data_IF_647981966120
#
_entry.id   IF_647981966120
#
_cell.length_a   1.000
_cell.length_b   1.000
_cell.length_c   1.000
_cell.angle_alpha   90.00
_cell.angle_beta   90.00
_cell.angle_gamma   90.00
#
_symmetry.space_group_name_H-M   'P 1'
#
loop_
_entity.id
_entity.type
_entity.pdbx_description
1 polymer ?
#
# COMPACT_ATOMS: atom_id res chain seq x y z
N UNK A 1 -27.81 14.20 20.46
CA UNK A 1 -27.86 14.90 18.78
C UNK A 1 -26.38 15.04 18.80
N UNK A 2 -26.08 14.11 17.36
CA UNK A 2 -24.97 14.30 16.71
C UNK A 2 -25.16 15.21 15.50
N UNK A 3 -24.48 16.49 15.60
CA UNK A 3 -24.58 17.29 14.08
C UNK A 3 -23.37 17.05 13.24
N UNK A 4 -24.47 16.53 12.20
CA UNK A 4 -23.77 16.43 10.73
C UNK A 4 -23.46 17.82 10.17
N UNK A 5 -21.87 17.60 10.14
CA UNK A 5 -21.44 18.96 9.76
C UNK A 5 -21.24 17.98 8.07
N UNK A 6 -22.40 19.12 6.67
CA UNK A 6 -21.58 19.31 5.68
C UNK A 6 -21.37 20.03 5.53
N UNK A 7 -19.69 19.02 4.79
CA UNK A 7 -18.57 20.38 4.53
C UNK A 7 -19.30 21.26 3.45
N UNK A 8 -19.34 22.91 3.18
CA UNK A 8 -19.63 23.46 2.29
C UNK A 8 -18.37 23.83 1.49
N UNK A 9 -18.21 23.32 0.05
CA UNK A 9 -16.95 24.20 -0.37
C UNK A 9 -16.96 25.36 -0.62
N UNK A 10 -15.65 25.81 -0.23
CA UNK A 10 -15.32 27.26 -0.29
C UNK A 10 -14.13 27.08 -1.70
N UNK A 11 -14.42 27.11 -2.66
CA UNK A 11 -13.53 27.25 -3.81
C UNK A 11 -12.59 28.62 -4.07
N UNK A 12 -11.66 28.78 -3.63
CA UNK A 12 -10.70 29.99 -3.46
C UNK A 12 -10.22 30.32 -4.90
N UNK A 13 -10.78 31.04 -5.94
CA UNK A 13 -10.41 31.33 -7.25
C UNK A 13 -9.19 32.28 -7.37
N UNK A 14 -8.13 31.73 -7.44
CA UNK A 14 -6.75 32.69 -7.59
C UNK A 14 -6.48 32.94 -8.72
N UNK A 15 -6.83 34.34 -8.65
CA UNK A 15 -7.08 35.61 -10.06
C UNK A 15 -5.21 35.57 -10.30
N UNK A 16 -4.88 35.25 -11.09
CA UNK A 16 -3.78 35.82 -11.87
C UNK A 16 -4.22 36.63 -13.16
N UNK A 17 -3.81 38.30 -12.87
CA UNK A 17 -3.25 39.21 -13.02
C UNK A 17 -1.89 39.13 -13.90
N UNK A 18 -2.42 39.46 -15.44
CA UNK A 18 -1.38 39.07 -16.77
C UNK A 18 -1.43 40.72 -16.52
N UNK A 19 -0.35 41.89 -16.52
CA UNK A 19 0.62 42.98 -16.95
C UNK A 19 1.19 42.19 -18.40
N UNK A 20 0.46 43.56 -19.50
CA UNK A 20 1.71 43.40 -20.70
C UNK A 20 2.70 44.60 -20.80
N UNK A 21 3.87 43.73 -21.00
CA UNK A 21 4.86 44.78 -21.92
C UNK A 21 5.74 44.26 -22.49
N UNK A 22 5.30 45.05 -24.31
CA UNK A 22 5.93 45.08 -25.20
C UNK A 22 7.21 44.24 -26.17
N UNK A 23 6.99 43.67 -27.33
CA UNK A 23 8.02 43.86 -28.44
C UNK A 23 9.13 44.40 -28.65
N UNK A 24 9.99 43.00 -29.18
CA UNK A 24 11.21 43.27 -29.62
C UNK A 24 11.49 41.48 -30.70
N UNK A 25 11.38 41.54 -31.50
CA UNK A 25 11.50 40.98 -32.55
C UNK A 25 13.32 40.98 -32.75
N UNK A 26 13.28 39.51 -32.51
CA UNK A 26 14.52 39.08 -33.55
C UNK A 26 14.68 37.36 -34.32
N UNK A 27 15.17 37.09 -34.69
CA UNK A 27 15.19 35.56 -35.84
C UNK A 27 16.58 35.01 -35.50
N UNK A 28 16.75 33.98 -35.48
CA UNK A 28 17.49 32.76 -35.45
C UNK A 28 18.01 32.52 -34.22
N UNK A 29 17.69 30.78 -34.27
CA UNK A 29 18.66 29.76 -34.89
C UNK A 29 17.57 28.27 -34.20
N UNK A 30 17.50 27.48 -34.86
CA UNK A 30 17.27 26.19 -34.90
C UNK A 30 18.52 25.48 -34.14
N UNK A 31 18.00 24.86 -33.15
CA UNK A 31 18.33 24.04 -32.68
C UNK A 31 17.29 22.41 -31.91
N UNK A 32 17.21 21.70 -32.34
CA UNK A 32 17.00 20.52 -32.14
C UNK A 32 16.97 19.65 -31.05
N UNK A 33 16.37 20.20 -30.06
CA UNK A 33 17.12 19.09 -28.65
C UNK A 33 15.66 18.10 -28.28
N UNK A 34 15.98 17.07 -29.15
CA UNK A 34 14.94 16.27 -28.93
C UNK A 34 14.89 15.59 -27.88
N UNK A 35 14.63 16.18 -26.52
CA UNK A 35 14.18 15.44 -25.48
C UNK A 35 13.49 14.36 -25.41
N UNK A 36 14.07 13.19 -25.37
CA UNK A 36 13.62 11.75 -25.48
C UNK A 36 13.23 11.39 -23.94
N UNK A 37 11.72 12.02 -24.68
CA UNK A 37 10.75 11.47 -23.08
C UNK A 37 10.33 9.90 -23.20
N UNK A 38 11.78 9.22 -22.46
CA UNK A 38 11.16 7.41 -22.11
C UNK A 38 10.56 7.54 -20.83
N UNK A 39 9.37 7.90 -21.81
CA UNK A 39 7.77 7.25 -20.83
C UNK A 39 8.34 5.78 -20.72
N UNK A 40 8.72 5.43 -19.83
CA UNK A 40 8.80 3.55 -19.46
C UNK A 40 7.25 3.13 -19.41
N UNK A 41 7.08 2.61 -20.10
CA UNK A 41 5.49 1.94 -20.71
C UNK A 41 5.83 0.58 -19.86
N UNK A 42 5.40 0.37 -18.54
CA UNK A 42 5.28 -0.61 -17.99
C UNK A 42 4.02 -1.48 -18.43
N UNK A 43 4.49 -2.67 -19.46
CA UNK A 43 3.14 -3.26 -20.05
C UNK A 43 2.80 -4.07 -19.10
N UNK A 44 1.60 -3.58 -18.15
CA UNK A 44 0.35 -4.33 -17.61
C UNK A 44 -0.26 -4.90 -18.78
N UNK A 45 0.21 -5.79 -19.58
CA UNK A 45 -0.50 -6.90 -19.92
C UNK A 45 -1.43 -7.45 -19.55
N UNK A 46 -2.43 -6.92 -18.20
CA UNK A 46 -3.62 -7.29 -17.63
C UNK A 46 -4.52 -6.81 -19.08
N UNK A 47 -5.22 -7.73 -20.08
CA UNK A 47 -6.44 -7.56 -20.58
C UNK A 47 -7.67 -7.03 -19.50
N UNK A 48 -7.94 -5.83 -19.58
CA UNK A 48 -9.20 -5.16 -18.96
C UNK A 48 -10.08 -5.56 -19.58
N UNK A 49 -10.59 -6.91 -19.09
CA UNK A 49 -11.56 -7.21 -19.44
C UNK A 49 -12.93 -6.53 -18.76
N UNK A 50 -13.06 -6.08 -18.12
CA UNK A 50 -13.80 -5.33 -16.71
C UNK A 50 -14.53 -3.75 -17.26
N UNK A 51 -14.24 -3.03 -18.22
CA UNK A 51 -14.61 -1.62 -18.64
C UNK A 51 -16.18 -1.47 -17.97
N UNK A 52 -16.81 -1.13 -16.52
CA UNK A 52 -17.71 -1.07 -16.58
C UNK A 52 -18.34 0.28 -16.81
N UNK A 53 -18.98 0.64 -17.47
CA UNK A 53 -19.69 1.70 -18.27
C UNK A 53 -19.83 3.06 -17.28
N UNK A 54 -19.93 3.05 -15.95
CA UNK A 54 -20.19 3.77 -15.40
C UNK A 54 -18.65 4.39 -14.26
N UNK A 55 -17.97 5.42 -14.86
CA UNK A 55 -17.24 6.05 -13.82
C UNK A 55 -16.71 6.97 -12.87
N UNK A 56 -15.92 7.18 -12.36
CA UNK A 56 -16.03 7.96 -11.08
C UNK A 56 -14.70 8.38 -10.65
N UNK A 57 -14.07 9.67 -10.58
CA UNK A 57 -12.97 9.54 -10.23
C UNK A 57 -12.64 10.76 -9.43
N UNK A 58 -12.04 10.97 -8.32
CA UNK A 58 -11.84 11.91 -7.47
C UNK A 58 -9.94 11.57 -6.95
N UNK A 59 -9.21 13.26 -7.62
CA UNK A 59 -8.51 13.65 -6.83
C UNK A 59 -8.06 14.78 -5.76
N UNK A 60 -7.36 14.50 -4.91
CA UNK A 60 -6.97 15.74 -3.89
C UNK A 60 -5.74 15.90 -3.24
N UNK A 61 -4.88 16.43 -3.38
CA UNK A 61 -3.91 16.89 -2.52
C UNK A 61 -3.88 16.88 -0.95
N UNK A 62 -3.26 16.55 0.14
CA UNK A 62 -3.54 16.82 1.49
C UNK A 62 -1.65 17.38 1.93
N UNK A 63 -1.80 18.39 2.79
CA UNK A 63 -0.64 18.28 3.49
C UNK A 63 -0.84 17.63 5.13
N UNK A 64 0.57 16.57 5.38
CA UNK A 64 0.77 15.77 6.23
C UNK A 64 2.02 16.04 7.36
N UNK A 65 1.84 16.02 8.24
CA UNK A 65 2.80 15.97 9.56
C UNK A 65 3.53 14.77 9.41
N UNK A 66 5.09 15.14 9.82
CA UNK A 66 5.94 13.86 9.90
C UNK A 66 5.33 12.93 10.70
N UNK A 67 5.21 11.89 11.05
CA UNK A 67 4.55 10.58 11.55
C UNK A 67 3.25 10.64 11.98
N UNK A 68 1.77 11.68 10.64
CA UNK A 68 0.70 11.63 10.36
C UNK A 68 0.29 10.11 10.40
N UNK A 69 -0.72 9.77 10.48
CA UNK A 69 -1.42 8.33 10.64
C UNK A 69 -2.26 8.56 9.21
N UNK A 70 -1.98 7.38 8.54
CA UNK A 70 -2.25 7.28 7.11
C UNK A 70 -3.67 5.86 7.29
N UNK A 71 -4.83 6.35 7.33
CA UNK A 71 -5.67 4.55 7.30
C UNK A 71 -6.61 4.36 5.63
N UNK A 72 -6.10 3.46 5.31
CA UNK A 72 -6.84 2.70 4.28
C UNK A 72 -7.74 1.87 4.44
N UNK A 73 -8.99 2.00 4.64
CA UNK A 73 -10.17 0.37 5.12
C UNK A 73 -11.49 0.24 4.38
N UNK A 74 -11.78 -0.77 4.67
CA UNK A 74 -12.82 -1.56 3.80
C UNK A 74 -13.33 -0.66 2.21
N UNK A 75 -11.99 -1.19 1.50
CA UNK A 75 -11.53 -1.13 -0.30
C UNK A 75 -12.11 -2.62 -0.47
N UNK A 76 -13.15 -2.36 -1.94
CA UNK A 76 -12.87 -3.53 -2.76
C UNK A 76 -12.22 -3.32 -4.21
N UNK A 77 -11.21 -3.81 -3.90
CA UNK A 77 -10.64 -2.89 -5.50
C UNK A 77 -8.62 -2.97 -5.07
N UNK A 78 -7.77 -2.62 -5.85
CA UNK A 78 -6.41 -2.60 -5.78
C UNK A 78 -6.23 -1.51 -4.56
N UNK A 79 -5.64 -1.38 -3.53
CA UNK A 79 -5.12 0.03 -3.20
C UNK A 79 -2.94 0.00 -3.69
N UNK A 80 -2.84 0.93 -4.24
CA UNK A 80 -1.34 1.36 -4.49
C UNK A 80 -0.96 2.61 -3.56
N UNK A 81 0.31 2.56 -3.07
CA UNK A 81 0.73 2.99 -1.98
C UNK A 81 2.23 3.41 -2.75
N UNK A 82 2.32 4.63 -3.15
CA UNK A 82 3.96 5.11 -3.58
C UNK A 82 4.07 5.71 -2.44
N UNK A 83 5.41 6.53 -2.13
CA UNK A 83 6.41 6.59 -1.49
C UNK A 83 7.06 7.67 -1.73
N UNK A 84 7.21 9.38 -1.52
CA UNK A 84 8.14 10.27 -2.42
C UNK A 84 8.54 11.20 -1.25
N UNK A 85 9.58 12.13 -1.13
CA UNK A 85 10.24 12.94 -0.54
C UNK A 85 8.62 14.15 -0.22
N UNK A 86 9.09 14.88 1.06
CA UNK A 86 8.06 15.93 1.16
C UNK A 86 7.13 15.55 1.72
N UNK A 87 6.21 16.46 2.25
CA UNK A 87 4.80 16.48 3.76
C UNK A 87 3.40 16.41 3.21
N UNK A 88 3.32 16.00 1.25
CA UNK A 88 2.58 15.91 0.64
C UNK A 88 1.86 15.14 0.55
N UNK A 89 0.97 14.59 0.53
CA UNK A 89 -0.24 12.97 0.51
C UNK A 89 -0.64 13.49 -0.91
N UNK A 90 -0.76 12.69 -1.96
CA UNK A 90 -2.03 12.76 -2.85
C UNK A 90 -2.83 11.40 -2.89
N UNK A 91 -3.95 11.77 -3.41
CA UNK A 91 -5.06 10.83 -3.04
C UNK A 91 -5.73 10.59 -4.83
N UNK A 92 -5.90 9.59 -4.97
CA UNK A 92 -6.35 9.21 -6.32
C UNK A 92 -7.24 7.96 -6.39
N UNK A 93 -8.69 8.09 -6.64
CA UNK A 93 -9.91 6.81 -6.24
C UNK A 93 -10.29 6.95 -7.88
N UNK A 94 -10.15 6.16 -8.67
CA UNK A 94 -10.70 5.75 -9.35
C UNK A 94 -12.21 4.70 -8.99
N UNK A 95 -13.04 4.66 -9.18
CA UNK A 95 -14.44 3.66 -8.87
C UNK A 95 -15.66 3.44 -10.05
N UNK A 96 -15.63 2.13 -10.78
CA UNK A 96 -16.37 2.06 -11.51
C UNK A 96 -17.71 1.02 -11.23
N UNK A 97 -18.66 0.99 -11.96
CA UNK A 97 -19.36 -0.03 -11.60
C UNK A 97 -20.57 0.10 -13.02
N UNK A 98 -21.54 -0.80 -13.08
CA UNK A 98 -22.83 -1.27 -14.09
C UNK A 98 -23.85 -0.34 -14.20
N UNK A 99 -24.00 0.36 -12.95
CA UNK A 99 -24.70 1.92 -13.39
C UNK A 99 -24.30 2.56 -12.39
N UNK A 100 -24.85 3.85 -12.18
CA UNK A 100 -25.10 5.31 -11.47
C UNK A 100 -25.00 5.02 -9.96
N UNK A 101 -26.54 4.17 -9.54
CA UNK A 101 -26.85 3.82 -8.79
C UNK A 101 -26.23 3.20 -8.04
N UNK A 102 -25.04 2.63 -8.16
CA UNK A 102 -24.59 1.28 -7.91
C UNK A 102 -23.11 1.89 -6.94
N UNK A 103 -22.69 2.91 -8.02
CA UNK A 103 -21.75 4.02 -7.84
C UNK A 103 -22.24 5.12 -6.31
N UNK A 104 -23.40 5.34 -6.19
CA UNK A 104 -23.59 5.69 -5.12
C UNK A 104 -24.14 5.17 -4.06
N UNK A 105 -24.23 3.49 -3.92
CA UNK A 105 -24.29 2.75 -2.73
C UNK A 105 -23.07 2.34 -2.31
N UNK A 106 -21.84 2.40 -2.80
CA UNK A 106 -20.84 2.16 -2.31
C UNK A 106 -19.65 3.34 -2.49
N UNK A 107 -19.41 4.47 -1.71
CA UNK A 107 -19.13 5.46 -1.66
C UNK A 107 -17.36 4.95 -0.86
N UNK A 108 -16.41 5.95 -1.46
CA UNK A 108 -14.96 6.35 -0.33
C UNK A 108 -15.24 7.25 0.10
N UNK A 109 -14.99 7.74 1.86
CA UNK A 109 -14.59 9.09 2.19
C UNK A 109 -13.40 9.03 2.61
N UNK A 110 -13.27 10.26 2.33
CA UNK A 110 -11.84 10.92 2.87
C UNK A 110 -11.89 11.94 3.39
N UNK A 111 -11.47 11.65 5.03
CA UNK A 111 -11.61 12.37 6.07
C UNK A 111 -9.98 13.11 6.07
N UNK A 112 -9.66 14.15 6.44
CA UNK A 112 -7.96 14.53 6.95
C UNK A 112 -8.49 15.69 8.39
N UNK A 113 -7.31 15.39 8.81
CA UNK A 113 -7.51 16.25 10.18
C UNK A 113 -5.26 16.74 9.82
N UNK A 114 -4.93 17.02 10.86
CA UNK A 114 -3.60 18.18 10.66
C UNK A 114 -2.64 16.74 11.20
N UNK A 115 -3.07 15.92 12.12
CA UNK A 115 -2.30 14.53 12.04
C UNK A 115 -2.62 13.49 11.56
N UNK A 116 -4.11 12.90 11.08
CA UNK A 116 -4.42 11.83 10.05
C UNK A 116 -5.21 12.30 8.72
N UNK A 117 -4.78 11.18 8.07
CA UNK A 117 -5.66 11.05 6.82
C UNK A 117 -6.38 9.63 6.71
N UNK A 118 -7.79 9.56 6.36
CA UNK A 118 -9.01 8.53 6.08
C UNK A 118 -9.34 8.84 5.03
N UNK A 119 -8.35 7.22 4.59
CA UNK A 119 -9.52 6.83 3.20
C UNK A 119 -10.57 5.49 3.88
N UNK A 120 -12.00 5.41 3.34
CA UNK A 120 -12.51 4.35 4.17
C UNK A 120 -13.64 4.38 2.82
N UNK A 121 -14.22 2.49 2.48
CA UNK A 121 -14.96 2.63 2.21
C UNK A 121 -16.43 2.37 2.69
N UNK A 122 -18.01 3.13 2.50
CA UNK A 122 -18.71 3.06 2.91
C UNK A 122 -19.98 2.41 2.38
N UNK A 123 -20.58 1.42 2.36
CA UNK A 123 -21.95 0.98 2.10
C UNK A 123 -22.96 1.86 2.62
N UNK A 124 -24.05 2.07 1.30
CA UNK A 124 -25.21 3.25 1.31
C UNK A 124 -26.67 1.85 2.27
N UNK A 125 -27.13 1.48 3.59
CA UNK A 125 -27.44 0.19 3.84
C UNK A 125 -28.93 0.86 3.84
N UNK A 126 -29.44 2.04 3.41
CA UNK A 126 -30.53 2.49 3.56
C UNK A 126 -30.68 2.23 1.35
N UNK A 127 -29.85 2.13 1.09
CA UNK A 127 -30.31 1.49 -0.28
C UNK A 127 -29.63 -0.02 -0.96
N UNK A 128 -29.98 -0.66 0.55
CA UNK A 128 -29.69 -1.98 0.38
C UNK A 128 -30.89 -2.87 0.40
N UNK A 129 -31.24 -3.29 -1.39
CA UNK A 129 -31.75 -3.89 -1.61
C UNK A 129 -31.73 -5.02 -1.96
N UNK A 130 -32.89 -6.21 -0.97
CA UNK A 130 -32.61 -7.56 -1.10
C UNK A 130 -31.99 -8.15 -3.02
N UNK A 131 -31.37 -8.54 -3.04
CA UNK A 131 -30.81 -9.66 -4.64
C UNK A 131 -30.39 -8.86 -5.41
N UNK A 132 -29.66 -7.95 -5.59
CA UNK A 132 -28.93 -7.18 -6.33
C UNK A 132 -27.49 -7.58 -6.19
N UNK A 133 -26.83 -7.95 -6.98
CA UNK A 133 -25.43 -8.28 -7.60
C UNK A 133 -25.07 -7.27 -8.00
N UNK A 134 -24.39 -5.97 -7.01
CA UNK A 134 -24.32 -4.74 -6.82
C UNK A 134 -22.62 -4.69 -7.27
N UNK A 135 -22.11 -4.94 -8.48
CA UNK A 135 -20.13 -4.87 -8.65
C UNK A 135 -19.75 -3.60 -8.68
N UNK A 136 -19.00 -3.55 -7.57
CA UNK A 136 -18.26 -1.95 -7.98
C UNK A 136 -17.07 -2.43 -7.72
N UNK A 137 -16.12 -2.16 -8.19
CA UNK A 137 -14.76 -1.82 -8.41
C UNK A 137 -14.21 -0.71 -8.02
N UNK A 138 -13.05 -0.69 -6.95
CA UNK A 138 -12.45 0.66 -6.38
C UNK A 138 -10.93 0.19 -6.86
N UNK A 139 -10.35 1.58 -6.94
CA UNK A 139 -8.83 1.22 -7.14
C UNK A 139 -8.75 2.81 -6.70
N UNK A 140 -7.50 2.38 -5.84
CA UNK A 140 -7.24 3.74 -4.78
C UNK A 140 -5.48 3.43 -4.73
N UNK A 141 -5.27 5.00 -5.39
CA UNK A 141 -3.63 5.05 -5.76
C UNK A 141 -3.06 6.43 -4.67
N UNK A 142 -2.44 6.28 -3.68
CA UNK A 142 -1.96 6.91 -2.78
C UNK A 142 -0.40 7.58 -3.36
N UNK A 143 -0.02 8.47 -3.26
CA UNK A 143 1.34 9.42 -3.13
C UNK A 143 1.73 9.89 -1.86
N UNK A 144 2.68 9.42 -0.43
CA UNK A 144 2.40 9.35 0.26
C UNK A 144 3.73 9.61 0.91
N UNK A 145 4.12 10.91 1.51
CA UNK A 145 5.30 10.96 2.58
C UNK A 145 6.16 9.77 3.42
N UNK A 146 7.29 9.52 3.16
CA UNK A 146 7.90 8.31 3.64
C UNK A 146 7.40 8.18 5.17
N UNK A 147 7.53 9.32 5.98
CA UNK A 147 7.46 9.21 7.13
C UNK A 147 5.97 9.54 7.66
N UNK A 148 5.56 8.00 7.59
CA UNK A 148 3.64 7.82 8.74
C UNK A 148 3.82 6.84 8.78
N UNK A 149 2.98 6.84 9.60
CA UNK A 149 2.25 5.68 10.45
C UNK A 149 0.82 5.04 9.13
N UNK A 150 1.28 3.94 8.67
CA UNK A 150 0.36 3.23 8.11
C UNK A 150 -0.24 2.19 8.14
N UNK A 151 -1.69 2.26 8.17
CA UNK A 151 -2.62 1.32 8.22
C UNK A 151 -3.60 0.47 7.23
N UNK A 152 -3.62 -0.40 6.93
CA UNK A 152 -4.41 -0.63 5.76
C UNK A 152 -5.40 -2.23 6.20
N UNK A 153 -6.36 -1.98 6.00
CA UNK A 153 -7.45 -3.28 6.34
C UNK A 153 -8.63 -3.35 5.70
N UNK A 154 -9.39 -4.65 5.78
CA UNK A 154 -10.34 -4.96 5.23
C UNK A 154 -10.63 -4.83 3.51
N UNK A 155 -9.88 -5.07 2.83
CA UNK A 155 -8.90 -4.62 1.20
C UNK A 155 -9.26 -6.00 1.14
N UNK A 156 -10.31 -5.65 -0.38
CA UNK A 156 -10.82 -7.33 -1.20
C UNK A 156 -10.20 -6.95 -2.37
N UNK A 157 -8.86 -7.27 -2.51
CA UNK A 157 -7.38 -6.56 -3.53
C UNK A 157 -6.51 -7.24 -3.40
N UNK A 158 -5.44 -6.53 -4.43
CA UNK A 158 -4.08 -6.06 -4.01
C UNK A 158 -3.66 -5.14 -3.10
N UNK A 159 -2.55 -5.14 -2.23
CA UNK A 159 -1.96 -4.16 -1.80
C UNK A 159 -1.09 -3.96 -1.99
N UNK A 160 0.02 -3.09 -2.61
CA UNK A 160 1.31 -2.71 -2.45
C UNK A 160 1.79 -1.27 -2.08
N UNK A 161 2.85 -1.51 -1.08
CA UNK A 161 3.42 -0.77 -0.39
C UNK A 161 4.52 -0.33 -0.79
N UNK A 162 4.77 1.17 -0.89
CA UNK A 162 6.17 1.02 -1.29
C UNK A 162 7.15 1.46 -0.08
N UNK A 163 8.00 2.51 0.13
CA UNK A 163 9.33 2.06 1.44
C UNK A 163 8.45 3.51 2.31
N UNK A 164 8.03 2.81 3.26
CA UNK A 164 7.66 3.81 4.50
C UNK A 164 8.73 3.63 5.76
N UNK A 165 9.31 4.45 6.48
CA UNK A 165 10.41 5.09 7.53
C UNK A 165 8.99 4.46 8.79
N UNK A 166 8.11 4.73 8.51
CA UNK A 166 7.28 4.29 10.21
C UNK A 166 6.64 2.91 10.31
N UNK A 167 5.74 2.86 11.13
CA UNK A 167 5.30 1.91 11.51
C UNK A 167 4.14 1.04 10.19
N UNK A 168 4.45 -0.01 9.87
CA UNK A 168 3.30 -0.30 8.70
C UNK A 168 2.10 -1.67 9.71
N UNK A 169 0.79 -1.40 9.46
CA UNK A 169 -0.19 -2.18 9.64
C UNK A 169 -1.04 -2.81 8.46
N UNK A 170 -1.35 -3.91 8.60
CA UNK A 170 -2.06 -4.63 7.55
C UNK A 170 -3.37 -5.84 7.84
N UNK A 171 -4.31 -5.73 7.95
CA UNK A 171 -5.02 -6.37 8.12
C UNK A 171 -6.18 -7.00 7.31
N UNK A 172 -6.88 -8.40 7.72
CA UNK A 172 -7.76 -8.52 6.97
C UNK A 172 -7.66 -8.68 5.24
N UNK A 173 -6.76 -8.40 4.49
CA UNK A 173 -6.63 -8.20 3.22
C UNK A 173 -6.95 -10.08 2.40
N UNK A 174 -8.00 -9.98 1.68
CA UNK A 174 -8.05 -11.47 0.52
C UNK A 174 -7.64 -10.34 -0.63
N UNK A 175 -5.79 -11.03 -1.15
CA UNK A 175 -5.39 -10.81 -2.15
C UNK A 175 -3.54 -10.37 -1.49
N UNK A 176 -2.92 -10.43 -2.94
CA UNK A 176 -1.56 -10.61 -2.76
C UNK A 176 -1.21 -8.97 -2.00
N UNK A 177 -0.19 -8.79 -0.65
CA UNK A 177 0.06 -7.95 -0.45
C UNK A 177 1.83 -8.11 -0.63
N UNK A 178 2.51 -6.83 -0.88
CA UNK A 178 3.73 -6.38 -1.58
C UNK A 178 3.88 -4.91 -0.45
N UNK A 179 5.18 -4.89 -0.09
CA UNK A 179 5.42 -3.74 1.38
C UNK A 179 6.83 -4.30 1.01
N UNK A 180 7.31 -2.92 0.64
CA UNK A 180 8.97 -2.28 0.79
C UNK A 180 8.98 -1.59 2.14
N UNK A 181 9.78 -1.36 2.53
CA UNK A 181 9.96 -0.69 4.06
C UNK A 181 11.41 -0.66 5.11
N UNK A 182 11.94 0.88 4.60
CA UNK A 182 12.91 1.19 5.38
C UNK A 182 13.65 0.77 6.49
N UNK A 183 12.74 1.38 7.68
CA UNK A 183 13.02 1.49 8.59
C UNK A 183 12.07 0.97 9.94
N UNK A 184 10.96 0.33 9.43
CA UNK A 184 9.90 0.33 10.84
C UNK A 184 9.38 -0.57 11.86
N UNK A 185 8.33 -0.82 12.36
CA UNK A 185 7.77 -1.72 12.69
C UNK A 185 6.97 -2.29 11.51
N UNK A 186 6.65 -3.55 11.09
CA UNK A 186 5.40 -4.05 10.19
C UNK A 186 4.38 -5.32 11.47
N UNK A 187 3.81 -5.24 10.92
CA UNK A 187 2.34 -5.81 11.70
C UNK A 187 0.96 -6.10 10.47
N UNK A 188 1.49 -7.40 10.03
CA UNK A 188 1.09 -7.86 8.84
C UNK A 188 -0.60 -9.37 9.48
N UNK A 189 -1.09 -9.19 9.17
CA UNK A 189 -2.04 -10.16 9.82
C UNK A 189 -3.74 -10.65 9.25
N UNK A 190 -4.18 -11.56 8.75
CA UNK A 190 -5.04 -12.43 8.95
C UNK A 190 -5.49 -11.95 6.77
N UNK A 191 -4.26 -12.14 6.08
CA UNK A 191 -4.16 -12.27 4.65
C UNK A 191 -4.20 -13.83 4.55
N UNK A 192 -5.46 -13.55 3.21
CA UNK A 192 -6.20 -14.63 2.54
C UNK A 192 -5.47 -14.73 0.86
N UNK A 193 -3.82 -15.15 0.69
CA UNK A 193 -2.92 -14.84 0.01
C UNK A 193 -1.45 -14.58 0.01
N UNK A 194 -0.82 -14.31 -0.93
CA UNK A 194 0.63 -14.44 -0.72
C UNK A 194 1.17 -12.78 0.05
N UNK A 195 2.07 -12.67 0.56
CA UNK A 195 2.51 -11.53 1.17
C UNK A 195 4.10 -11.22 1.15
N UNK A 196 4.58 -10.25 0.66
CA UNK A 196 6.10 -10.41 -0.09
C UNK A 196 6.57 -8.65 0.74
N UNK A 197 7.37 -9.30 1.71
CA UNK A 197 8.01 -8.07 2.68
C UNK A 197 9.62 -7.87 1.74
N UNK A 198 9.73 -6.27 1.12
CA UNK A 198 11.52 -5.72 0.95
C UNK A 198 11.58 -5.31 1.80
N UNK A 199 12.95 -5.10 3.08
CA UNK A 199 13.46 -4.58 3.68
C UNK A 199 14.50 -4.01 3.86
N UNK A 200 15.19 -3.24 3.74
CA UNK A 200 16.37 -2.51 3.90
C UNK A 200 17.15 -2.37 4.68
N UNK A 201 16.36 -2.14 6.08
CA UNK A 201 16.92 -2.36 7.47
C UNK A 201 15.71 -2.75 8.11
N UNK A 202 16.23 -3.62 8.96
CA UNK A 202 15.48 -3.73 10.27
C UNK A 202 15.69 -3.32 11.71
N UNK A 203 13.94 -2.79 11.54
CA UNK A 203 14.07 -2.09 13.13
C UNK A 203 14.04 -2.73 14.66
N UNK A 204 14.50 -2.03 15.23
CA UNK A 204 14.11 -2.64 16.95
C UNK A 204 13.24 -3.58 17.03
N UNK A 205 11.70 -3.05 16.31
CA UNK A 205 10.75 -3.74 17.17
C UNK A 205 10.32 -4.65 15.82
N UNK A 206 11.07 -5.23 14.81
CA UNK A 206 11.13 -6.46 13.47
C UNK A 206 10.04 -6.19 13.12
N UNK A 207 9.37 -7.59 12.51
CA UNK A 207 8.33 -7.77 12.21
C UNK A 207 7.50 -8.97 12.57
N UNK A 208 6.42 -8.22 12.25
CA UNK A 208 5.17 -9.95 12.60
C UNK A 208 4.24 -9.81 11.91
N UNK A 209 3.80 -11.73 11.26
CA UNK A 209 3.05 -11.93 10.54
C UNK A 209 2.32 -13.30 11.05
N UNK A 210 1.15 -13.14 10.88
CA UNK A 210 0.00 -14.02 11.66
C UNK A 210 -0.60 -14.40 10.77
N UNK A 211 -1.32 -15.10 10.94
CA UNK A 211 -2.83 -15.79 9.92
C UNK A 211 -2.77 -15.49 8.60
N UNK A 212 -1.59 -16.10 8.04
CA UNK A 212 -1.69 -16.07 6.38
C UNK A 212 -1.92 -17.56 5.90
N UNK A 213 -3.11 -16.96 5.20
CA UNK A 213 -3.88 -18.29 4.03
C UNK A 213 -2.73 -17.90 2.98
N UNK A 214 -1.48 -18.69 2.52
CA UNK A 214 -0.76 -18.06 1.30
C UNK A 214 0.61 -18.39 1.46
N UNK A 215 1.68 -17.93 0.85
CA UNK A 215 2.79 -17.65 1.17
C UNK A 215 3.14 -16.86 1.81
N UNK A 216 4.57 -16.68 2.52
CA UNK A 216 5.05 -15.58 2.98
C UNK A 216 6.59 -15.44 2.70
N UNK A 217 6.89 -14.43 1.66
CA UNK A 217 8.47 -14.15 1.66
C UNK A 217 9.01 -12.60 2.32
N UNK A 218 10.01 -12.64 2.95
CA UNK A 218 10.94 -12.15 3.12
C UNK A 218 12.32 -11.83 2.64
N UNK A 219 12.63 -10.38 2.06
CA UNK A 219 13.57 -10.16 1.74
C UNK A 219 14.18 -9.30 1.69
N UNK A 220 15.70 -9.44 2.21
CA UNK A 220 16.66 -8.52 3.07
C UNK A 220 17.48 -7.54 2.03
N UNK A 221 17.44 -6.17 2.10
CA UNK A 221 18.34 -5.65 1.02
C UNK A 221 19.97 -6.16 1.26
N UNK A 222 20.33 -5.67 2.92
CA UNK A 222 21.67 -5.82 3.80
C UNK A 222 21.60 -7.61 4.82
N UNK A 223 22.83 -7.34 5.00
CA UNK A 223 23.30 -8.31 5.94
C UNK A 223 22.20 -8.34 7.35
N UNK A 224 21.38 -9.53 7.95
CA UNK A 224 20.66 -9.34 8.25
C UNK A 224 21.56 -9.97 9.94
N UNK A 225 20.97 -9.25 10.80
CA UNK A 225 21.16 -9.73 12.28
C UNK A 225 19.56 -9.97 12.71
N UNK A 226 18.89 -10.83 13.20
CA UNK A 226 17.48 -11.09 13.57
C UNK A 226 17.52 -12.32 14.60
N UNK A 227 16.45 -12.36 15.44
CA UNK A 227 16.01 -13.30 15.71
C UNK A 227 14.80 -14.04 14.79
N UNK A 228 14.97 -15.68 14.26
CA UNK A 228 13.30 -15.98 13.37
C UNK A 228 12.82 -16.88 14.58
N UNK A 229 11.56 -16.09 14.76
CA UNK A 229 10.71 -17.70 15.19
C UNK A 229 9.56 -17.31 14.39
N UNK A 230 9.02 -19.03 13.71
CA UNK A 230 8.39 -19.43 12.74
C UNK A 230 7.58 -20.43 13.63
N UNK A 231 5.83 -20.60 14.00
CA UNK A 231 5.46 -21.29 14.57
C UNK A 231 4.42 -21.87 13.84
N UNK A 232 3.45 -22.78 13.85
CA UNK A 232 2.22 -23.26 13.85
C UNK A 232 2.23 -22.78 11.87
N UNK A 233 3.00 -23.46 11.35
CA UNK A 233 3.13 -23.52 10.08
C UNK A 233 2.73 -24.61 9.69
N UNK A 234 2.08 -25.12 8.69
CA UNK A 234 1.36 -26.15 7.56
C UNK A 234 2.00 -25.66 6.25
N UNK A 235 3.41 -26.18 6.09
CA UNK A 235 3.95 -26.05 4.76
C UNK A 235 5.73 -26.15 5.14
N UNK A 236 6.41 -25.20 4.37
CA UNK A 236 7.66 -25.33 4.13
C UNK A 236 8.45 -23.97 4.98
N UNK A 237 9.18 -23.81 5.60
CA UNK A 237 10.03 -23.10 5.96
C UNK A 237 11.70 -23.39 4.88
N UNK A 238 11.82 -22.05 3.96
CA UNK A 238 13.26 -22.03 3.38
C UNK A 238 13.91 -20.66 3.16
N UNK A 239 15.26 -20.91 3.59
CA UNK A 239 15.97 -19.66 3.76
C UNK A 239 17.13 -19.63 2.79
N UNK A 240 17.45 -18.54 2.07
CA UNK A 240 18.70 -18.19 1.08
C UNK A 240 19.37 -17.77 1.83
N UNK A 241 19.35 -17.25 3.18
CA UNK A 241 20.21 -16.15 3.69
C UNK A 241 21.61 -16.70 4.63
N UNK A 242 22.66 -16.48 4.35
CA UNK A 242 24.10 -17.57 5.00
C UNK A 242 23.83 -16.94 6.66
N UNK A 243 24.65 -17.79 7.15
CA UNK A 243 24.76 -17.61 8.80
C UNK A 243 23.57 -17.90 9.81
N UNK A 244 22.61 -19.06 9.11
CA UNK A 244 21.49 -18.96 9.71
C UNK A 244 22.02 -20.23 10.51
N UNK A 245 21.42 -19.87 12.07
CA UNK A 245 22.26 -20.67 12.91
C UNK A 245 20.62 -21.71 13.75
N UNK A 246 20.76 -22.79 13.84
CA UNK A 246 18.95 -23.33 13.93
C UNK A 246 19.12 -23.62 15.74
N UNK A 247 18.62 -23.51 16.42
CA UNK A 247 18.20 -23.71 17.93
C UNK A 247 16.81 -24.83 18.12
N UNK A 248 17.48 -25.62 18.86
CA UNK A 248 16.37 -26.43 18.97
C UNK A 248 15.67 -28.01 18.24
N UNK A 249 15.24 -28.53 18.30
CA UNK A 249 14.18 -29.81 17.49
C UNK A 249 13.82 -28.62 15.95
N UNK A 250 13.88 -28.94 14.90
CA UNK A 250 13.35 -28.74 14.17
C UNK A 250 12.16 -29.58 13.79
N UNK A 251 11.18 -28.65 14.15
CA UNK A 251 9.92 -29.35 13.79
C UNK A 251 9.45 -28.73 12.69
N UNK A 252 8.39 -29.72 12.09
CA UNK A 252 8.02 -29.24 10.73
C UNK A 252 6.76 -27.63 10.91
N UNK A 253 6.35 -27.24 12.54
CA UNK A 253 5.40 -26.98 12.79
C UNK A 253 5.82 -25.54 13.37
N UNK A 254 7.41 -25.61 14.22
CA UNK A 254 8.15 -24.98 14.82
C UNK A 254 9.23 -24.61 14.48
N UNK A 255 10.28 -23.69 13.48
CA UNK A 255 11.28 -23.24 13.71
C UNK A 255 11.70 -21.91 14.73
N UNK A 256 12.84 -22.03 15.04
CA UNK A 256 13.72 -21.09 15.71
C UNK A 256 15.08 -21.06 15.26
N UNK A 257 15.41 -19.93 14.80
CA UNK A 257 16.97 -19.15 14.39
C UNK A 257 17.72 -18.06 14.67
N UNK A 258 18.49 -18.28 15.05
CA UNK A 258 19.74 -16.80 14.88
C UNK A 258 20.05 -16.46 13.55
N UNK A 259 20.25 -15.20 13.26
CA UNK A 259 20.37 -14.95 11.96
C UNK A 259 21.57 -14.08 11.96
N UNK A 260 22.93 -14.51 11.72
CA UNK A 260 24.00 -13.18 12.01
C UNK A 260 24.21 -13.47 13.49
N UNK A 261 24.43 -11.99 14.38
CA UNK A 261 24.57 -12.07 15.64
C UNK A 261 22.94 -11.97 16.60
N UNK A 262 21.96 -12.34 15.56
CA UNK A 262 20.89 -12.07 16.38
C UNK A 262 20.61 -10.33 16.46
N UNK A 263 19.47 -10.23 16.83
CA UNK A 263 18.99 -8.97 17.42
C UNK A 263 16.80 -9.09 17.56
N UNK A 264 17.04 -7.98 16.45
CA UNK A 264 15.31 -7.39 16.03
C UNK A 264 14.58 -9.12 15.68
N UNK A 265 13.58 -9.01 16.41
CA UNK A 265 13.06 -10.01 16.01
C UNK A 265 11.89 -10.13 14.94
N UNK A 266 12.45 -11.02 14.36
CA UNK A 266 11.05 -11.65 12.93
C UNK A 266 10.32 -12.59 13.62
N UNK A 267 8.85 -12.65 13.83
CA UNK A 267 7.85 -13.59 14.21
C UNK A 267 7.11 -13.77 12.68
N UNK A 268 6.86 -15.43 12.79
CA UNK A 268 5.59 -15.80 11.68
C UNK A 268 4.99 -16.53 12.24
N UNK A 269 3.67 -16.55 12.25
CA UNK A 269 2.96 -17.44 12.80
C UNK A 269 1.55 -17.46 12.15
N UNK A 270 1.14 -19.40 12.35
CA UNK A 270 0.06 -19.08 11.56
C UNK A 270 -0.16 -19.00 10.01
N UNK A 271 0.83 -19.95 9.34
CA UNK A 271 1.20 -19.97 7.99
C UNK A 271 0.38 -21.27 7.78
N UNK A 272 -0.44 -21.16 6.65
CA UNK A 272 -0.89 -22.20 5.64
C UNK A 272 -0.18 -21.98 4.49
N UNK A 273 0.70 -22.51 4.16
CA UNK A 273 1.60 -22.11 2.99
C UNK A 273 3.22 -22.33 3.08
N UNK A 274 3.84 -21.50 2.55
CA UNK A 274 5.40 -21.40 2.62
C UNK A 274 5.71 -20.23 2.92
N UNK A 275 7.07 -20.31 4.38
CA UNK A 275 7.96 -19.45 4.52
C UNK A 275 9.00 -19.28 3.87
N UNK A 276 9.42 -18.01 3.39
CA UNK A 276 11.01 -17.82 2.40
C UNK A 276 11.34 -16.50 2.92
N UNK A 277 12.75 -17.27 3.38
CA UNK A 277 13.76 -15.73 3.75
C UNK A 277 14.48 -15.88 2.79
N UNK A 278 14.74 -14.41 2.09
CA UNK A 278 15.90 -14.46 0.96
C UNK A 278 16.89 -12.99 1.24
N UNK A 279 17.78 -13.07 0.02
CA UNK A 279 18.34 -11.57 -0.20
C UNK A 279 17.47 -10.68 -1.29
N UNK A 280 17.19 -9.75 -0.98
CA UNK A 280 16.72 -8.84 -1.89
C UNK A 280 17.69 -8.84 -3.50
N UNK A 281 16.99 -9.25 -4.48
CA UNK A 281 18.00 -8.94 -5.29
C UNK A 281 18.58 -10.78 -6.15
N UNK A 282 18.77 -11.55 -4.92
CA UNK A 282 18.18 -13.05 -5.47
C UNK A 282 17.43 -13.33 -6.54
N UNK A 283 17.87 -14.08 -8.09
CA UNK A 283 17.05 -14.53 -8.61
C UNK A 283 15.96 -15.69 -8.38
N UNK A 284 15.06 -15.72 -7.64
CA UNK A 284 14.15 -16.51 -7.63
C UNK A 284 13.88 -17.59 -8.69
#
# INVERSE_FOLDING_TARGET
>A
MRKIFVALFVAAAVVFTLSPASFGSQERERERTTTRNVTRTVNADHHDRDDLPEKDEFQQSYQLSSGAKVEVRGINGAVEIETGPGSTAQVHIVRSARTREDLEYRKIIVEQTAGSLVIRGENDRERSGFGRNREVRQRVTLQLPRAVDLGVSGVNGAVGVGEIDGPVRLSGINGRVEVAQAMGYSDISGINGRVKITIAQLGTRGIHVSGVNGGVELSFAEELNADLDVTGINGSVNTDIANVTIFGKVDRQNFHAKIGSGGSPIKVSGVNGHVKLSRAGSPG
#
